data_IF_334804910086
#
_entry.id   IF_334804910086
#
_cell.length_a   1.000
_cell.length_b   1.000
_cell.length_c   1.000
_cell.angle_alpha   90.00
_cell.angle_beta   90.00
_cell.angle_gamma   90.00
#
_symmetry.space_group_name_H-M   'P 1'
#
loop_
_entity.id
_entity.type
_entity.pdbx_description
1 polymer ?
#
# COMPACT_ATOMS: atom_id res chain seq x y z
N UNK A 1 -2.46 -59.14 -24.60
CA UNK A 1 -3.26 -58.21 -23.35
C UNK A 1 -2.49 -57.36 -23.31
N UNK A 2 -2.86 -56.21 -24.22
CA UNK A 2 -1.89 -54.73 -24.02
C UNK A 2 -2.66 -53.97 -22.89
N UNK A 3 -1.86 -53.43 -22.00
CA UNK A 3 -2.45 -52.21 -20.96
C UNK A 3 -1.58 -50.99 -21.48
N UNK A 4 -2.05 -50.40 -22.16
CA UNK A 4 -1.30 -49.15 -22.18
C UNK A 4 -1.55 -48.11 -21.24
N UNK A 5 -0.57 -47.73 -20.40
CA UNK A 5 -0.57 -46.72 -19.39
C UNK A 5 -0.69 -45.16 -19.79
N UNK A 6 -1.74 -44.66 -19.83
CA UNK A 6 -2.09 -43.21 -19.93
C UNK A 6 -1.94 -42.30 -18.47
N UNK A 7 -0.24 -41.84 -19.02
CA UNK A 7 0.01 -40.78 -17.94
C UNK A 7 -1.05 -39.67 -17.97
N UNK A 8 -1.58 -39.59 -17.51
CA UNK A 8 -2.69 -38.03 -17.45
C UNK A 8 -1.57 -36.99 -16.52
N UNK A 9 -0.84 -35.98 -17.10
CA UNK A 9 -0.33 -34.79 -16.55
C UNK A 9 -1.31 -33.80 -16.74
N UNK A 10 -1.98 -33.87 -15.67
CA UNK A 10 -2.51 -32.38 -15.61
C UNK A 10 -2.28 -31.84 -14.01
N UNK A 11 -0.95 -30.75 -14.88
CA UNK A 11 -0.47 -29.69 -13.26
C UNK A 11 -1.54 -28.34 -14.43
N UNK A 12 -2.18 -28.03 -13.63
CA UNK A 12 -3.09 -26.92 -13.65
C UNK A 12 -2.11 -25.85 -13.44
N UNK A 13 -1.80 -24.86 -14.71
CA UNK A 13 -1.20 -23.53 -14.78
C UNK A 13 -2.31 -22.29 -15.02
N UNK A 14 -2.97 -22.14 -13.71
CA UNK A 14 -4.12 -21.31 -13.42
C UNK A 14 -2.85 -19.57 -13.04
N UNK A 15 -1.94 -19.59 -13.76
CA UNK A 15 -1.48 -17.94 -13.22
C UNK A 15 -2.63 -16.51 -13.90
N UNK A 16 -3.26 -16.79 -12.47
CA UNK A 16 -4.46 -15.82 -12.42
C UNK A 16 -3.34 -14.84 -11.93
N UNK A 17 -3.01 -13.88 -13.05
CA UNK A 17 -2.82 -12.14 -13.25
C UNK A 17 -3.48 -11.67 -12.35
N UNK A 18 -3.22 -11.10 -10.89
CA UNK A 18 -3.98 -10.90 -9.92
C UNK A 18 -3.72 -9.42 -10.44
N UNK A 19 -4.80 -9.07 -10.50
CA UNK A 19 -5.43 -7.37 -10.60
C UNK A 19 -5.16 -6.32 -9.45
N UNK A 20 -4.27 -6.78 -8.54
CA UNK A 20 -3.40 -6.27 -6.98
C UNK A 20 -2.29 -6.41 -6.84
N UNK A 21 -1.74 -5.85 -6.17
CA UNK A 21 -0.30 -5.37 -5.76
C UNK A 21 -0.68 -4.69 -4.66
N UNK A 22 0.39 -5.55 -3.70
CA UNK A 22 0.60 -5.29 -2.28
C UNK A 22 1.55 -5.40 -1.54
N UNK A 23 1.70 -4.60 -1.41
CA UNK A 23 3.19 -4.77 -0.05
C UNK A 23 3.80 -4.04 1.14
N UNK A 24 3.63 -4.38 2.29
CA UNK A 24 4.12 -3.59 3.46
C UNK A 24 5.70 -3.79 3.70
N UNK A 25 6.27 -2.69 4.51
CA UNK A 25 7.41 -2.67 4.94
C UNK A 25 7.30 -2.74 6.58
N UNK A 26 8.14 -3.52 7.13
CA UNK A 26 8.52 -3.37 9.14
C UNK A 26 8.63 -1.82 9.00
N UNK A 27 8.34 -1.58 9.98
CA UNK A 27 9.22 0.19 10.48
C UNK A 27 10.27 -1.12 11.72
N UNK A 28 11.26 -0.24 12.19
CA UNK A 28 12.18 -0.65 12.61
C UNK A 28 11.77 -0.21 14.39
N UNK A 29 11.92 -1.30 15.17
CA UNK A 29 11.58 -0.46 16.78
C UNK A 29 10.06 -0.10 16.82
N UNK A 30 9.30 -0.17 15.92
CA UNK A 30 7.91 0.62 15.83
C UNK A 30 8.24 2.04 16.03
N UNK A 31 9.31 2.50 15.65
CA UNK A 31 9.95 3.83 15.63
C UNK A 31 9.93 4.34 14.35
N UNK A 32 9.03 5.09 13.10
CA UNK A 32 8.84 5.43 11.94
C UNK A 32 9.52 6.84 12.14
N UNK A 33 10.64 6.89 11.45
CA UNK A 33 11.83 8.46 11.50
C UNK A 33 11.19 8.63 10.02
N UNK A 34 11.23 10.10 9.95
CA UNK A 34 10.63 10.73 8.59
C UNK A 34 11.63 10.49 7.54
N UNK A 35 13.04 10.22 7.99
CA UNK A 35 13.79 9.79 6.52
C UNK A 35 13.88 8.34 6.56
N UNK A 36 13.42 7.68 7.18
CA UNK A 36 12.97 6.39 6.31
C UNK A 36 11.99 5.54 5.90
N UNK A 37 11.90 6.06 4.48
CA UNK A 37 10.89 6.18 3.77
C UNK A 37 11.03 4.98 2.49
N UNK A 38 10.07 4.07 3.05
CA UNK A 38 9.78 2.94 2.13
C UNK A 38 9.35 2.92 0.84
N UNK A 39 9.78 2.58 0.13
CA UNK A 39 9.96 2.27 -1.71
C UNK A 39 9.39 1.28 -2.41
N UNK A 40 7.72 1.28 -2.67
CA UNK A 40 7.23 0.56 -3.54
C UNK A 40 7.35 0.35 -5.05
N UNK A 41 7.58 -0.71 -5.92
CA UNK A 41 7.82 -0.58 -7.14
C UNK A 41 6.74 -1.78 -7.66
N UNK A 42 5.68 -0.98 -8.78
CA UNK A 42 5.38 -2.16 -9.45
C UNK A 42 4.58 -1.90 -10.75
N UNK A 43 4.23 -2.84 -12.20
CA UNK A 43 4.63 -2.49 -13.41
C UNK A 43 3.55 -1.93 -13.60
N UNK A 44 3.05 -1.12 -14.55
CA UNK A 44 1.54 -0.63 -15.14
C UNK A 44 2.08 -0.95 -16.47
N UNK A 45 0.71 -1.81 -17.34
CA UNK A 45 0.69 -2.08 -18.57
C UNK A 45 -0.19 -1.76 -19.08
N UNK A 46 -1.71 -1.59 -18.89
CA UNK A 46 -2.69 -1.25 -18.91
C UNK A 46 -3.18 0.78 -18.74
N UNK A 47 -2.90 1.48 -19.60
CA UNK A 47 -2.89 3.11 -19.30
C UNK A 47 -4.36 3.35 -19.27
N UNK A 48 -5.18 2.68 -19.91
CA UNK A 48 -6.31 2.96 -19.76
C UNK A 48 -7.35 2.80 -19.03
N UNK A 49 -7.14 1.70 -18.37
CA UNK A 49 -7.75 1.18 -16.63
C UNK A 49 -7.24 2.21 -15.58
N UNK A 50 -8.23 2.96 -14.87
CA UNK A 50 -8.17 2.75 -13.46
C UNK A 50 -8.18 2.60 -12.04
N UNK A 51 -7.27 2.49 -11.24
CA UNK A 51 -6.42 2.18 -10.18
C UNK A 51 -7.33 2.89 -8.88
N UNK A 52 -6.64 2.12 -7.90
CA UNK A 52 -7.46 2.30 -6.63
C UNK A 52 -5.97 2.40 -5.75
N UNK A 53 -5.02 3.20 -5.24
CA UNK A 53 -4.41 2.96 -4.32
C UNK A 53 -4.03 3.48 -3.03
N UNK A 54 -4.60 2.92 -1.97
CA UNK A 54 -4.44 2.43 -0.59
C UNK A 54 -3.06 2.12 0.11
N UNK A 55 -3.22 3.45 1.42
CA UNK A 55 -1.93 2.81 2.69
C UNK A 55 -2.93 1.30 2.94
N UNK A 56 -1.77 0.84 3.40
CA UNK A 56 -1.58 -0.13 4.30
C UNK A 56 -1.03 0.61 5.57
N UNK A 57 -1.58 -0.09 6.79
CA UNK A 57 -0.66 0.60 7.85
C UNK A 57 -1.28 -0.41 8.98
N UNK A 58 -0.40 -0.65 9.69
CA UNK A 58 -0.64 -1.45 11.07
C UNK A 58 0.46 -0.72 12.06
N UNK A 59 -0.49 -0.51 13.33
CA UNK A 59 -0.03 0.20 14.52
C UNK A 59 -0.64 -0.43 16.05
N UNK A 60 -0.19 -0.25 17.70
CA UNK A 60 0.09 -0.48 18.21
C UNK A 60 -1.77 -0.25 18.96
N UNK A 61 -2.21 -0.11 19.68
CA UNK A 61 -3.70 0.38 20.28
C UNK A 61 -2.60 1.73 21.38
N UNK A 62 -1.99 1.79 21.30
CA UNK A 62 -0.56 2.67 22.47
C UNK A 62 -0.10 3.92 21.16
N UNK A 63 -0.50 3.75 20.12
CA UNK A 63 -0.35 4.58 18.82
C UNK A 63 -1.09 6.23 19.34
N UNK A 64 -0.77 7.55 19.87
CA UNK A 64 -1.58 8.23 20.54
C UNK A 64 -2.32 9.47 19.37
N UNK A 65 -2.37 9.12 17.95
CA UNK A 65 -2.55 10.52 17.42
C UNK A 65 -3.91 9.93 16.15
N UNK A 66 -4.94 10.48 15.94
CA UNK A 66 -6.03 9.98 15.66
C UNK A 66 -6.13 10.32 13.98
N UNK A 67 -4.96 10.22 13.33
CA UNK A 67 -4.48 10.81 12.02
C UNK A 67 -2.87 10.70 11.73
N UNK A 68 -3.10 10.17 10.25
CA UNK A 68 -1.52 10.47 10.07
C UNK A 68 -1.00 11.27 8.86
N UNK A 69 -0.21 11.93 8.71
CA UNK A 69 0.17 13.10 7.74
C UNK A 69 1.48 12.30 6.60
N UNK A 70 0.94 12.33 5.21
CA UNK A 70 2.22 11.45 4.34
C UNK A 70 2.55 12.69 3.57
N UNK A 71 3.53 13.04 2.97
CA UNK A 71 4.18 12.97 1.24
C UNK A 71 3.90 11.67 0.62
N UNK A 72 2.87 11.52 -0.05
CA UNK A 72 2.85 10.16 -1.10
C UNK A 72 3.83 11.01 -2.68
N UNK A 73 4.97 10.16 -2.41
CA UNK A 73 6.03 10.85 -4.02
C UNK A 73 5.36 9.79 -5.07
N UNK A 74 5.24 9.97 -6.18
CA UNK A 74 5.40 9.26 -7.46
C UNK A 74 6.18 9.52 -7.97
N UNK A 75 7.00 8.50 -8.92
CA UNK A 75 8.08 8.36 -9.70
C UNK A 75 7.44 7.88 -10.86
N UNK A 76 7.02 8.28 -12.11
CA UNK A 76 6.65 8.17 -13.01
C UNK A 76 7.90 7.00 -13.94
N UNK A 77 7.71 6.25 -14.51
CA UNK A 77 8.62 5.40 -15.95
C UNK A 77 9.46 6.40 -16.06
N UNK A 78 10.70 6.34 -15.87
CA UNK A 78 11.81 7.45 -16.68
C UNK A 78 12.12 8.58 -16.12
N UNK A 79 11.42 8.81 -14.87
CA UNK A 79 11.39 9.89 -14.16
C UNK A 79 11.81 10.05 -12.93
N UNK A 80 13.23 11.45 -13.13
CA UNK A 80 14.03 11.53 -12.00
C UNK A 80 13.09 12.49 -10.61
N UNK A 81 12.05 12.79 -11.30
CA UNK A 81 11.52 13.76 -9.91
C UNK A 81 10.61 13.39 -9.64
N UNK A 82 9.68 13.37 -8.59
CA UNK A 82 8.26 12.84 -7.94
C UNK A 82 7.27 13.81 -8.24
N UNK A 83 6.09 13.77 -8.48
CA UNK A 83 4.65 14.14 -8.10
C UNK A 83 4.62 13.87 -6.82
N UNK A 84 4.92 15.07 -5.72
CA UNK A 84 4.49 14.69 -4.47
C UNK A 84 2.91 15.26 -3.79
N UNK A 85 2.83 14.15 -3.55
CA UNK A 85 0.87 14.86 -2.82
C UNK A 85 1.35 15.04 -1.04
N UNK A 86 0.46 16.12 -0.46
CA UNK A 86 0.43 15.78 0.72
C UNK A 86 -0.73 15.26 0.97
N UNK A 87 -1.21 14.04 1.70
CA UNK A 87 -2.21 13.63 2.57
C UNK A 87 -2.46 13.56 3.77
N UNK A 88 -3.18 13.61 4.12
CA UNK A 88 -4.22 13.29 5.75
C UNK A 88 -4.99 12.61 5.79
N UNK A 89 -4.68 11.76 6.63
CA UNK A 89 -5.34 9.98 6.43
C UNK A 89 -5.71 9.68 8.11
N UNK A 90 -7.10 9.82 7.84
CA UNK A 90 -8.33 9.82 9.54
C UNK A 90 -7.74 8.49 10.08
N UNK A 91 -6.98 7.80 10.75
CA UNK A 91 -7.44 6.78 11.33
C UNK A 91 -8.13 6.48 12.64
N UNK A 92 -8.91 7.45 13.18
CA UNK A 92 -9.62 7.13 14.41
C UNK A 92 -10.77 8.26 13.91
N UNK A 93 -12.08 7.68 14.73
CA UNK A 93 -13.32 8.85 14.93
C UNK A 93 -12.80 9.76 16.15
N UNK A 94 -14.15 11.03 16.18
CA UNK A 94 -13.61 11.90 16.90
C UNK A 94 -13.96 11.61 18.57
N UNK A 95 -14.41 9.83 18.46
CA UNK A 95 -15.04 9.59 19.95
C UNK A 95 -13.45 8.84 20.30
N UNK A 96 -12.66 8.48 19.60
CA UNK A 96 -11.53 7.90 19.42
C UNK A 96 -11.47 6.45 18.65
N UNK A 97 -12.51 5.98 18.17
CA UNK A 97 -12.71 4.53 17.93
C UNK A 97 -11.75 4.44 16.48
N UNK A 98 -11.12 3.46 16.43
CA UNK A 98 -10.02 3.32 15.25
C UNK A 98 -11.07 2.95 14.03
N UNK A 99 -10.64 3.36 12.75
CA UNK A 99 -11.10 3.15 11.69
C UNK A 99 -10.41 2.15 10.85
N UNK A 100 -10.37 1.01 11.64
CA UNK A 100 -9.62 0.16 11.16
C UNK A 100 -9.60 -1.48 11.50
N UNK A 101 -9.39 -2.62 11.45
CA UNK A 101 -9.39 -3.77 12.05
C UNK A 101 -8.84 -3.86 13.13
N UNK A 102 -9.21 -4.65 14.32
CA UNK A 102 -8.48 -4.48 15.34
C UNK A 102 -8.15 -5.99 15.90
N UNK A 103 -7.18 -6.52 16.51
CA UNK A 103 -7.03 -8.05 16.97
C UNK A 103 -6.02 -7.38 17.92
N UNK A 104 -6.55 -7.68 19.53
CA UNK A 104 -6.37 -7.42 20.53
C UNK A 104 -5.37 -6.11 20.78
N UNK A 105 -4.23 -5.69 20.68
CA UNK A 105 -3.27 -4.84 21.14
C UNK A 105 -3.32 -4.12 19.43
N UNK A 106 -3.88 -4.42 18.30
CA UNK A 106 -3.01 -4.41 17.23
C UNK A 106 -4.20 -3.84 15.82
N UNK A 107 -3.77 -3.13 15.19
CA UNK A 107 -4.85 -2.35 14.26
C UNK A 107 -4.14 -2.19 12.89
N UNK A 108 -5.01 -2.58 12.16
CA UNK A 108 -4.76 -2.63 10.72
C UNK A 108 -5.48 -1.55 10.05
N UNK A 109 -5.33 -0.63 9.20
CA UNK A 109 -5.78 0.38 8.44
C UNK A 109 -5.89 -0.03 6.82
N UNK A 110 -6.80 0.38 6.09
CA UNK A 110 -6.48 0.26 4.44
C UNK A 110 -7.01 1.32 4.82
N UNK A 111 -6.68 2.64 4.09
CA UNK A 111 -6.88 3.73 3.51
C UNK A 111 -6.68 4.78 2.32
N UNK A 112 -7.60 5.35 1.36
CA UNK A 112 -7.39 5.82 0.72
C UNK A 112 -6.21 6.91 0.82
N UNK A 113 -5.09 6.84 -0.74
CA UNK A 113 -4.17 7.71 -0.72
C UNK A 113 -4.52 8.81 -1.63
N UNK A 114 -5.24 8.91 -2.52
CA UNK A 114 -6.01 9.76 -3.51
C UNK A 114 -7.33 10.69 -2.30
N UNK A 115 -7.03 11.64 -3.14
CA UNK A 115 -8.34 12.61 -2.31
C UNK A 115 -9.48 11.87 -2.63
N UNK A 116 -10.64 11.59 -1.27
CA UNK A 116 -12.12 11.30 -1.62
C UNK A 116 -12.13 9.53 -2.43
N UNK A 117 -10.77 8.81 -2.02
CA UNK A 117 -11.44 7.88 -2.66
C UNK A 117 -10.94 7.03 -4.04
N UNK A 118 -10.80 8.79 -5.11
CA UNK A 118 -10.58 8.58 -6.47
C UNK A 118 -9.98 7.67 -7.04
N UNK A 119 -10.42 6.52 -8.06
CA UNK A 119 -9.36 6.37 -8.62
C UNK A 119 -8.53 7.66 -9.81
N UNK A 120 -7.77 6.52 -9.69
CA UNK A 120 -6.40 7.31 -10.30
C UNK A 120 -5.83 6.40 -11.42
N UNK A 121 -5.27 7.09 -12.80
CA UNK A 121 -4.84 6.75 -14.10
C UNK A 121 -3.19 6.72 -13.90
N UNK A 122 -2.43 5.96 -14.09
CA UNK A 122 -1.14 6.09 -14.66
C UNK A 122 -0.65 6.21 -16.21
N UNK A 123 -0.35 7.34 -16.58
CA UNK A 123 -0.12 7.81 -18.08
C UNK A 123 0.36 6.97 -18.96
N UNK A 124 1.82 6.62 -18.36
CA UNK A 124 2.86 5.93 -18.92
C UNK A 124 2.40 4.65 -18.63
N UNK A 125 3.26 3.74 -19.41
CA UNK A 125 3.56 2.10 -19.17
C UNK A 125 4.79 1.94 -18.52
N UNK A 126 5.17 0.97 -17.76
CA UNK A 126 5.93 0.99 -17.30
C UNK A 126 6.40 0.47 -15.63
N UNK A 127 7.19 0.95 -15.08
CA UNK A 127 7.84 0.74 -13.35
C UNK A 127 7.56 2.18 -13.07
N UNK A 128 6.05 1.92 -12.12
CA UNK A 128 6.08 3.06 -10.89
C UNK A 128 7.02 3.01 -9.78
N UNK A 129 6.96 4.13 -9.15
CA UNK A 129 7.74 4.21 -7.72
C UNK A 129 7.13 4.70 -6.97
N UNK A 130 6.62 4.06 -5.58
CA UNK A 130 5.83 5.22 -4.55
C UNK A 130 7.04 4.86 -3.63
N UNK A 131 7.09 6.06 -3.42
CA UNK A 131 7.87 6.38 -1.79
C UNK A 131 6.71 7.38 -0.51
N UNK A 132 6.96 6.78 0.76
CA UNK A 132 6.07 7.39 1.62
C UNK A 132 6.83 7.70 2.79
N UNK A 133 6.83 9.21 2.70
CA UNK A 133 7.51 9.92 4.00
C UNK A 133 6.40 10.26 5.17
N UNK A 134 6.21 10.19 6.21
CA UNK A 134 6.02 10.59 7.20
C UNK A 134 6.22 11.97 7.63
N UNK A 135 4.77 13.01 7.80
CA UNK A 135 5.29 14.28 8.17
C UNK A 135 5.34 14.73 9.28
N UNK A 136 4.42 13.81 10.34
CA UNK A 136 4.12 14.45 11.58
C UNK A 136 5.02 14.80 12.44
N UNK A 137 4.32 16.04 12.96
CA UNK A 137 5.45 17.05 14.03
C UNK A 137 6.56 15.84 14.99
N UNK A 138 5.87 14.69 15.57
CA UNK A 138 6.77 14.16 16.01
C UNK A 138 7.82 12.86 15.43
N UNK A 139 8.92 13.20 15.63
CA UNK A 139 10.15 12.22 14.75
C UNK A 139 10.82 11.73 15.68
N UNK A 140 11.34 10.06 15.93
CA UNK A 140 9.98 9.04 15.50
C UNK A 140 9.17 9.27 16.09
N UNK A 141 7.67 9.03 14.76
CA UNK A 141 6.58 8.80 14.95
C UNK A 141 6.65 7.26 15.28
N UNK A 142 5.71 7.08 17.27
CA UNK A 142 5.91 5.80 17.60
C UNK A 142 5.03 4.78 17.01
N UNK A 143 4.93 3.57 17.97
CA UNK A 143 3.85 2.71 17.78
C UNK A 143 3.71 1.89 16.21
N UNK A 144 4.13 2.82 15.46
CA UNK A 144 3.90 2.41 13.91
C UNK A 144 4.89 0.91 13.64
N UNK A 145 4.07 -0.14 13.79
CA UNK A 145 4.49 -1.63 13.24
C UNK A 145 4.84 -1.18 11.48
N UNK A 146 4.20 -1.70 10.78
CA UNK A 146 4.15 -1.20 9.35
C UNK A 146 3.46 -0.86 8.85
N UNK A 147 4.06 0.03 7.72
CA UNK A 147 3.34 0.52 6.45
C UNK A 147 3.36 0.30 5.24
N UNK A 148 2.66 0.58 4.19
CA UNK A 148 2.93 0.04 2.75
C UNK A 148 2.12 0.24 1.95
N UNK A 149 1.63 0.10 0.66
CA UNK A 149 0.68 0.26 -0.09
C UNK A 149 0.08 -0.44 -0.48
N UNK A 150 -1.38 -0.56 -1.13
CA UNK A 150 -2.09 -1.39 -2.19
C UNK A 150 -2.58 -0.82 -3.12
N UNK A 151 -2.32 -1.66 -4.41
CA UNK A 151 -3.09 -0.56 -5.65
C UNK A 151 -3.59 -1.95 -6.44
N UNK A 152 -4.80 -1.69 -6.46
CA UNK A 152 -5.51 -2.33 -7.16
C UNK A 152 -6.51 -2.07 -8.60
N UNK A 153 -6.46 -2.64 -9.87
CA UNK A 153 -6.91 -2.34 -11.00
C UNK A 153 -8.40 -2.11 -11.00
N UNK A 154 -8.70 -1.04 -11.41
CA UNK A 154 -10.45 -1.43 -10.99
C UNK A 154 -10.88 -1.60 -13.01
N UNK A 155 -11.97 -2.17 -13.13
CA UNK A 155 -12.67 -2.81 -13.94
C UNK A 155 -13.03 -2.02 -15.34
#
# INVERSE_FOLDING_TARGET
MSFTAFFISLFMQSCMHSDIFEKNTAIPSNQWKANYQPEYIFDISDTNATYTMDLTMRHTDAYPYANLWLNVKTFAPGEKQPITVKVEIPLAQPDGKWLGRGMNEIWEHRMPLTRNGESIRFPKKGAYKIRLEQIMRVNPLPEVMSVGIRITKNK
#
